data_IF_402560136330
#
_entry.id   IF_402560136330
#
_cell.length_a   1.000
_cell.length_b   1.000
_cell.length_c   1.000
_cell.angle_alpha   90.00
_cell.angle_beta   90.00
_cell.angle_gamma   90.00
#
_symmetry.space_group_name_H-M   'P 1'
#
loop_
_entity.id
_entity.type
_entity.pdbx_description
1 polymer ?
#
# COMPACT_ATOMS: atom_id res chain seq x y z
N UNK A 1 7.50 23.06 -6.49
CA UNK A 1 6.77 21.91 -7.44
C UNK A 1 6.31 20.32 -6.64
N UNK A 2 5.50 20.55 -6.24
CA UNK A 2 5.72 18.60 -5.82
C UNK A 2 5.27 17.93 -7.31
N UNK A 3 6.31 16.81 -7.68
CA UNK A 3 6.16 16.06 -9.07
C UNK A 3 5.74 14.38 -8.85
N UNK A 4 4.11 14.46 -9.20
CA UNK A 4 3.25 13.23 -8.60
C UNK A 4 3.85 12.75 -10.10
N UNK A 5 4.50 11.50 -9.74
CA UNK A 5 5.14 10.15 -10.55
C UNK A 5 3.63 9.22 -10.22
N UNK A 6 2.90 8.94 -11.04
CA UNK A 6 2.22 7.73 -11.39
C UNK A 6 2.73 6.92 -11.62
N UNK A 7 2.51 5.85 -10.36
CA UNK A 7 3.11 4.38 -10.99
C UNK A 7 2.16 3.29 -11.26
N UNK A 8 1.79 3.20 -11.81
CA UNK A 8 1.53 1.94 -12.68
C UNK A 8 1.70 0.29 -12.82
N UNK A 9 1.38 -0.43 -11.67
CA UNK A 9 1.80 -2.16 -11.87
C UNK A 9 0.63 -2.77 -12.13
N UNK A 10 0.89 -4.21 -13.01
CA UNK A 10 -0.25 -5.08 -12.88
C UNK A 10 -0.02 -5.62 -12.84
N UNK A 11 -0.30 -6.70 -11.27
CA UNK A 11 -0.33 -7.40 -10.91
C UNK A 11 -1.44 -8.86 -10.96
N UNK A 12 -2.12 -8.77 -12.33
CA UNK A 12 -3.14 -9.99 -12.62
C UNK A 12 -2.49 -11.39 -12.69
N UNK A 13 -1.10 -11.33 -12.81
CA UNK A 13 -1.14 -12.84 -12.64
C UNK A 13 0.04 -13.14 -11.38
N UNK A 14 0.67 -12.37 -10.82
CA UNK A 14 1.31 -12.32 -9.88
C UNK A 14 1.10 -12.59 -8.21
N UNK A 15 1.61 -13.35 -7.78
CA UNK A 15 1.70 -13.40 -5.97
C UNK A 15 2.48 -12.09 -5.57
N UNK A 16 1.82 -11.23 -4.69
CA UNK A 16 2.84 -10.53 -4.28
C UNK A 16 2.68 -10.55 -2.98
N UNK A 17 3.79 -10.21 -1.88
CA UNK A 17 4.01 -10.29 -0.64
C UNK A 17 3.83 -8.27 -0.18
N UNK A 18 3.32 -8.18 0.49
CA UNK A 18 3.21 -6.74 1.14
C UNK A 18 3.22 -7.03 2.67
N UNK A 19 4.11 -5.76 2.86
CA UNK A 19 4.23 -5.68 4.94
C UNK A 19 4.97 -4.02 5.08
N UNK A 20 4.77 -3.78 6.06
CA UNK A 20 4.80 -2.40 6.95
C UNK A 20 5.88 -2.49 7.83
N UNK A 21 7.19 -1.90 7.19
CA UNK A 21 7.83 -1.95 8.77
C UNK A 21 8.00 -0.57 9.52
N UNK A 22 8.10 -0.92 10.77
CA UNK A 22 7.11 -0.11 11.74
C UNK A 22 8.15 1.52 11.14
N UNK A 23 7.79 2.63 11.91
CA UNK A 23 8.22 4.09 11.89
C UNK A 23 9.63 3.69 13.28
N UNK A 24 10.81 4.51 12.66
CA UNK A 24 11.81 4.98 13.46
C UNK A 24 11.96 6.28 13.61
N UNK A 25 13.03 6.52 14.73
CA UNK A 25 12.69 7.84 15.16
C UNK A 25 12.74 9.38 14.31
N UNK A 26 13.85 8.76 13.29
CA UNK A 26 13.89 9.67 12.15
C UNK A 26 12.97 9.39 10.77
N UNK A 27 12.55 8.46 10.97
CA UNK A 27 11.94 7.68 9.17
C UNK A 27 10.63 7.29 9.62
N UNK A 28 9.42 7.49 8.84
CA UNK A 28 8.16 7.37 8.93
C UNK A 28 7.92 5.83 8.54
N UNK A 29 6.80 5.24 8.59
CA UNK A 29 6.73 3.89 8.10
C UNK A 29 6.58 3.22 6.68
N UNK A 30 7.37 2.19 6.14
CA UNK A 30 7.45 2.12 5.62
C UNK A 30 6.66 1.10 4.80
N UNK A 31 5.37 1.14 3.68
CA UNK A 31 4.70 0.13 3.41
C UNK A 31 5.68 -0.35 1.95
N UNK A 32 5.55 -1.83 1.82
CA UNK A 32 6.66 -2.29 0.80
C UNK A 32 5.52 -3.38 -0.18
N UNK A 33 5.46 -3.21 -1.12
CA UNK A 33 4.80 -4.32 -2.10
C UNK A 33 5.74 -5.14 -2.65
N UNK A 34 5.78 -6.42 -2.68
CA UNK A 34 6.97 -6.68 -3.78
C UNK A 34 5.92 -7.88 -4.58
N UNK A 35 7.07 -8.71 -5.80
CA UNK A 35 6.44 -9.86 -6.53
C UNK A 35 7.25 -9.99 -7.64
N UNK A 36 7.35 -10.38 -8.88
CA UNK A 36 8.29 -10.84 -9.67
C UNK A 36 8.51 -9.52 -10.43
N UNK A 37 7.30 -8.32 -10.10
CA UNK A 37 8.07 -6.85 -10.96
C UNK A 37 9.22 -6.11 -10.10
N UNK A 38 9.98 -6.64 -9.01
CA UNK A 38 10.64 -5.87 -7.96
C UNK A 38 9.73 -5.22 -6.69
N UNK A 39 10.10 -4.47 -6.49
CA UNK A 39 9.74 -4.09 -4.96
C UNK A 39 9.38 -2.36 -5.20
N UNK A 40 8.14 -1.76 -4.93
CA UNK A 40 7.65 -0.56 -4.74
C UNK A 40 7.16 -0.30 -2.91
N UNK A 41 7.88 1.12 -2.63
CA UNK A 41 8.16 1.36 -1.08
C UNK A 41 7.12 2.63 -1.49
N UNK A 42 6.28 2.94 -0.42
CA UNK A 42 6.01 3.96 -0.17
C UNK A 42 5.83 4.55 1.18
N UNK A 43 6.63 5.37 1.60
CA UNK A 43 7.01 6.08 3.16
C UNK A 43 5.80 7.24 3.37
N UNK A 44 5.05 6.86 4.25
CA UNK A 44 4.08 7.36 5.09
C UNK A 44 3.85 6.87 6.73
N UNK A 45 3.13 7.97 6.58
CA UNK A 45 3.00 8.03 8.21
C UNK A 45 1.71 7.40 8.90
N UNK A 46 1.15 7.12 9.73
CA UNK A 46 0.08 6.34 10.19
C UNK A 46 -1.28 6.95 9.99
N UNK A 47 -1.47 7.46 10.06
CA UNK A 47 -2.79 8.43 9.30
C UNK A 47 -2.65 8.47 7.70
N UNK A 48 -2.04 7.87 7.00
CA UNK A 48 -1.58 7.75 5.76
C UNK A 48 -1.75 6.37 5.18
N UNK A 49 -1.49 5.91 5.81
CA UNK A 49 -1.25 4.13 5.76
C UNK A 49 -2.63 4.00 6.49
N UNK A 50 -3.38 4.41 7.23
CA UNK A 50 -4.96 3.89 7.44
C UNK A 50 -5.72 4.83 6.59
N UNK A 51 -5.69 5.66 6.08
CA UNK A 51 -6.18 6.02 4.56
C UNK A 51 -6.11 5.04 3.52
N UNK A 52 -5.35 4.89 3.48
CA UNK A 52 -4.91 3.47 2.55
C UNK A 52 -5.62 2.14 2.70
N UNK A 53 -5.39 1.76 4.04
CA UNK A 53 -6.45 0.98 4.89
C UNK A 53 -7.57 0.70 4.74
N UNK A 54 -8.15 1.56 4.80
CA UNK A 54 -9.66 2.42 4.89
C UNK A 54 -10.37 2.54 3.28
N UNK A 55 -9.36 2.71 2.54
CA UNK A 55 -9.52 2.60 1.06
C UNK A 55 -10.19 1.07 0.19
N UNK A 56 -8.94 0.56 0.42
CA UNK A 56 -9.12 -1.02 0.20
C UNK A 56 -10.28 -1.83 0.68
N UNK A 57 -10.29 -1.34 2.64
CA UNK A 57 -11.35 -1.81 3.12
C UNK A 57 -13.02 -1.93 2.39
N UNK A 58 -12.83 -0.33 2.21
CA UNK A 58 -14.37 -0.01 1.23
C UNK A 58 -14.76 -0.23 -0.22
N UNK A 59 -13.31 -0.76 -0.70
CA UNK A 59 -13.44 -1.74 -2.08
C UNK A 59 -14.17 -2.98 -2.37
N UNK A 60 -13.76 -3.22 -0.70
CA UNK A 60 -13.97 -5.01 -0.37
C UNK A 60 -14.99 -4.98 -0.21
N UNK A 61 -15.75 -4.08 0.74
CA UNK A 61 -16.68 -4.41 1.49
C UNK A 61 -18.13 -3.78 0.42
N UNK A 62 -17.45 -2.90 -0.88
CA UNK A 62 -18.27 -2.55 -2.10
C UNK A 62 -18.78 -3.88 -3.04
N UNK A 63 -17.66 -4.91 -3.06
CA UNK A 63 -18.11 -6.29 -3.58
C UNK A 63 -18.65 -7.12 -2.95
N UNK A 64 -18.77 -7.30 -1.50
CA UNK A 64 -19.43 -7.94 -0.63
C UNK A 64 -18.09 -9.14 0.03
N UNK A 65 -16.91 -8.88 -0.47
CA UNK A 65 -15.89 -10.12 0.07
C UNK A 65 -15.23 -9.78 1.67
N UNK A 66 -15.97 -8.56 2.09
CA UNK A 66 -15.65 -9.16 3.74
C UNK A 66 -17.18 -8.37 4.10
N UNK A 67 -17.43 -9.15 4.88
CA UNK A 67 -18.70 -9.15 5.88
C UNK A 67 -18.07 -8.23 7.17
N UNK A 68 -18.70 -7.44 7.46
CA UNK A 68 -18.18 -6.67 8.94
C UNK A 68 -18.14 -7.15 9.75
#
# INVERSE_FOLDING_TARGET
MSKTTAITLDLSAQTIDAAVKPAMHYTPAIFTVSGSFGSVELMADDDQLAAMAQAITLHFQSKGVVSA
#
